data_IF_329089488770
#
_entry.id   IF_329089488770
#
_cell.length_a   1.000
_cell.length_b   1.000
_cell.length_c   1.000
_cell.angle_alpha   90.00
_cell.angle_beta   90.00
_cell.angle_gamma   90.00
#
_symmetry.space_group_name_H-M   'P 1'
#
loop_
_entity.id
_entity.type
_entity.pdbx_description
1 polymer ?
#
# COMPACT_ATOMS: atom_id res chain seq x y z
N UNK A 1 2.32 1.87 -14.09
CA UNK A 1 1.90 0.39 -13.95
C UNK A 1 0.52 -0.01 -13.66
N UNK A 2 -0.12 -1.03 -14.29
CA UNK A 2 -1.66 -0.77 -13.76
C UNK A 2 -1.91 -2.26 -13.01
N UNK A 3 -1.86 -2.76 -11.70
CA UNK A 3 -2.53 -3.74 -11.64
C UNK A 3 -4.24 -4.51 -11.73
N UNK A 4 -4.40 -5.60 -12.07
CA UNK A 4 -5.70 -6.24 -12.40
C UNK A 4 -5.60 -7.06 -11.26
N UNK A 5 -6.57 -6.60 -10.06
CA UNK A 5 -6.67 -7.95 -9.05
C UNK A 5 -8.34 -7.72 -8.45
N UNK A 6 -8.66 -8.37 -7.68
CA UNK A 6 -9.76 -8.44 -7.00
C UNK A 6 -9.45 -7.62 -5.71
N UNK A 7 -10.63 -6.34 -5.80
CA UNK A 7 -10.33 -5.39 -4.55
C UNK A 7 -11.84 -5.47 -4.28
N UNK A 8 -11.81 -4.96 -2.53
CA UNK A 8 -12.60 -4.92 -1.92
C UNK A 8 -12.68 -3.87 -0.87
N UNK A 9 -13.94 -2.95 -1.02
CA UNK A 9 -14.15 -1.42 -0.28
C UNK A 9 -14.72 -1.29 0.72
N UNK A 10 -14.26 -0.93 1.87
CA UNK A 10 -14.95 -0.49 3.01
C UNK A 10 -16.03 1.02 2.13
N UNK A 11 -16.81 1.37 3.18
CA UNK A 11 -17.63 2.84 3.02
C UNK A 11 -17.10 3.86 3.56
N UNK A 12 -15.82 3.43 4.46
CA UNK A 12 -15.03 4.70 4.83
C UNK A 12 -13.48 3.82 4.76
N UNK A 13 -12.83 5.15 5.12
CA UNK A 13 -11.54 5.03 5.38
C UNK A 13 -11.36 5.96 7.28
N UNK A 14 -9.91 5.49 7.09
CA UNK A 14 -9.49 6.10 8.77
C UNK A 14 -9.90 7.28 8.73
N UNK A 15 -9.38 8.46 7.97
CA UNK A 15 -9.37 10.34 7.47
C UNK A 15 -10.89 10.52 7.18
N UNK A 16 -12.39 9.18 6.95
CA UNK A 16 -13.56 9.82 6.96
C UNK A 16 -14.10 10.23 8.38
N UNK A 17 -14.38 11.25 8.96
CA UNK A 17 -15.41 11.96 9.74
C UNK A 17 -16.02 11.19 10.82
N UNK A 18 -16.68 10.06 9.82
CA UNK A 18 -17.40 8.78 10.78
C UNK A 18 -16.32 7.79 11.39
N UNK A 19 -14.83 7.81 10.91
CA UNK A 19 -13.93 7.13 11.80
C UNK A 19 -13.32 8.11 12.45
N UNK A 20 -13.00 9.37 12.09
CA UNK A 20 -12.02 10.20 12.89
C UNK A 20 -10.67 9.38 13.47
N UNK A 21 -10.33 9.07 12.34
CA UNK A 21 -9.04 8.60 12.86
C UNK A 21 -7.79 8.82 11.96
N UNK A 22 -7.35 10.12 11.53
CA UNK A 22 -6.31 10.05 11.05
C UNK A 22 -4.63 9.97 11.33
N UNK A 23 -4.78 9.78 12.35
CA UNK A 23 -3.65 8.69 12.49
C UNK A 23 -3.36 7.38 13.25
N UNK A 24 -4.70 6.85 13.60
CA UNK A 24 -4.87 5.69 14.01
C UNK A 24 -4.58 4.42 13.44
N UNK A 25 -3.84 4.47 12.41
CA UNK A 25 -3.40 3.35 11.31
C UNK A 25 -2.83 2.04 12.36
N UNK A 26 -1.85 2.85 13.68
CA UNK A 26 -1.37 1.89 13.56
C UNK A 26 -2.80 1.02 14.97
N UNK A 27 -3.72 2.02 15.61
CA UNK A 27 -4.76 0.84 16.44
C UNK A 27 -5.58 0.31 15.45
N UNK A 28 -5.74 0.43 14.36
CA UNK A 28 -6.53 -0.05 12.83
C UNK A 28 -6.08 -1.35 12.99
N UNK A 29 -4.98 -1.30 12.51
CA UNK A 29 -4.01 -2.96 12.24
C UNK A 29 -3.93 -3.66 13.32
N UNK A 30 -3.96 -3.22 15.05
CA UNK A 30 -4.08 -4.04 15.87
C UNK A 30 -5.91 -4.87 16.06
N UNK A 31 -6.59 -4.12 16.11
CA UNK A 31 -7.84 -4.24 16.25
C UNK A 31 -8.25 -5.25 15.11
N UNK A 32 -7.83 -4.95 13.51
CA UNK A 32 -7.75 -5.63 12.33
C UNK A 32 -7.25 -7.15 12.74
N UNK A 33 -5.79 -7.12 12.92
CA UNK A 33 -4.92 -8.35 13.15
C UNK A 33 -5.86 -9.29 14.26
N UNK A 34 -6.43 -8.89 15.36
CA UNK A 34 -6.88 -9.70 16.29
C UNK A 34 -8.29 -10.19 15.71
N UNK A 35 -9.19 -9.60 14.81
CA UNK A 35 -10.54 -9.58 14.50
C UNK A 35 -9.98 -10.94 13.40
N UNK A 36 -8.83 -10.90 12.26
CA UNK A 36 -8.26 -11.72 11.32
C UNK A 36 -7.99 -13.22 12.26
N UNK A 37 -7.53 -13.15 13.31
CA UNK A 37 -6.68 -14.10 14.02
C UNK A 37 -8.08 -15.03 14.45
N UNK A 38 -9.51 -14.18 15.14
CA UNK A 38 -9.95 -14.81 15.90
C UNK A 38 -10.96 -15.09 14.72
N UNK A 39 -10.99 -15.18 13.33
CA UNK A 39 -11.52 -14.99 12.08
C UNK A 39 -10.67 -15.97 11.01
N UNK A 40 -9.61 -16.91 11.10
CA UNK A 40 -8.75 -17.25 10.08
C UNK A 40 -9.21 -17.57 8.94
N UNK A 41 -10.09 -18.71 8.65
CA UNK A 41 -10.82 -18.27 7.29
C UNK A 41 -11.34 -17.76 6.25
N UNK A 42 -11.96 -16.47 6.90
CA UNK A 42 -12.86 -15.00 6.42
C UNK A 42 -12.24 -14.16 6.37
N UNK A 43 -12.55 -13.62 5.81
CA UNK A 43 -12.44 -11.86 5.66
C UNK A 43 -13.59 -10.66 5.78
N UNK A 44 -13.24 -9.98 6.54
CA UNK A 44 -14.95 -9.39 6.96
C UNK A 44 -15.47 -8.62 6.01
N UNK A 45 -17.12 -9.03 5.97
CA UNK A 45 -18.00 -7.93 4.76
C UNK A 45 -17.89 -6.30 5.11
N UNK A 46 -18.82 -5.92 4.34
CA UNK A 46 -18.13 -4.42 4.29
C UNK A 46 -18.90 -3.61 5.21
N UNK A 47 -19.89 -4.03 6.32
CA UNK A 47 -20.39 -3.63 7.38
C UNK A 47 -19.43 -3.93 8.57
N UNK A 48 -18.77 -5.67 8.52
CA UNK A 48 -17.66 -5.59 9.24
C UNK A 48 -16.65 -4.63 9.32
N UNK A 49 -16.21 -4.60 8.18
CA UNK A 49 -14.69 -3.50 7.56
C UNK A 49 -15.06 -2.34 8.33
N UNK A 50 -15.94 -1.60 7.71
CA UNK A 50 -16.55 -0.60 8.46
C UNK A 50 -16.91 -0.31 10.24
N UNK A 51 -17.01 -1.28 10.65
CA UNK A 51 -17.35 -1.56 12.07
C UNK A 51 -15.65 -1.13 12.97
N UNK A 52 -14.49 -2.34 11.78
CA UNK A 52 -13.09 -2.62 12.46
C UNK A 52 -12.05 -1.42 12.11
N UNK A 53 -12.96 -0.76 11.60
CA UNK A 53 -11.96 0.93 11.06
C UNK A 53 -12.81 2.21 12.22
N UNK A 54 -14.27 2.07 12.37
CA UNK A 54 -14.99 2.67 14.19
C UNK A 54 -13.97 2.46 15.17
N UNK A 55 -14.14 1.06 15.20
CA UNK A 55 -13.84 0.47 16.66
C UNK A 55 -11.72 0.79 16.88
N UNK A 56 -11.15 0.49 15.87
CA UNK A 56 -9.62 0.73 15.81
C UNK A 56 -9.59 2.67 15.97
N UNK A 57 -10.67 3.41 15.37
CA UNK A 57 -10.12 4.81 15.80
C UNK A 57 -10.87 5.21 17.22
N UNK A 58 -11.89 4.82 17.50
CA UNK A 58 -11.96 4.71 18.92
C UNK A 58 -11.13 4.27 20.04
N UNK A 59 -10.55 3.59 19.69
CA UNK A 59 -9.15 3.17 20.14
C UNK A 59 -8.12 3.82 20.31
N UNK A 60 -7.47 4.20 19.43
CA UNK A 60 -6.66 5.36 19.37
C UNK A 60 -6.96 6.82 20.21
N UNK A 61 -8.75 7.60 19.78
CA UNK A 61 -9.03 8.24 20.29
C UNK A 61 -8.60 7.72 21.68
N UNK A 62 -9.21 7.23 22.19
CA UNK A 62 -8.68 6.60 24.10
C UNK A 62 -7.39 6.88 23.88
N UNK A 63 -5.98 6.31 23.57
CA UNK A 63 -5.42 6.43 23.70
C UNK A 63 -4.27 8.17 23.66
N UNK A 64 -5.17 8.99 22.92
CA UNK A 64 -5.13 10.38 22.48
C UNK A 64 -5.76 11.01 23.90
N UNK A 65 -6.66 10.64 25.00
CA UNK A 65 -7.02 11.59 25.86
C UNK A 65 -6.02 11.07 27.22
N UNK A 66 -5.22 10.29 26.78
CA UNK A 66 -4.46 9.66 28.13
C UNK A 66 -3.56 10.57 28.15
N UNK A 67 -3.36 11.22 29.41
CA UNK A 67 -1.97 12.17 29.59
C UNK A 67 -0.70 11.46 29.17
N UNK A 68 -0.63 10.18 29.97
CA UNK A 68 0.82 9.68 29.64
C UNK A 68 1.57 9.41 28.23
N UNK A 69 0.06 8.68 27.30
CA UNK A 69 0.33 8.77 25.86
C UNK A 69 0.51 10.12 25.02
N UNK A 70 -0.34 11.15 25.54
CA UNK A 70 -0.46 12.63 24.93
C UNK A 70 1.20 13.08 24.78
N UNK A 71 1.75 13.13 26.47
CA UNK A 71 3.15 13.78 26.35
C UNK A 71 4.03 12.78 25.62
N UNK A 72 3.94 11.31 25.38
CA UNK A 72 4.96 10.51 24.67
C UNK A 72 4.68 10.99 23.17
N UNK A 73 3.43 11.03 22.51
CA UNK A 73 3.24 11.22 21.32
C UNK A 73 2.13 12.77 21.34
N UNK A 74 2.79 13.94 21.21
CA UNK A 74 2.27 15.15 20.97
C UNK A 74 1.22 15.10 19.43
N UNK A 75 1.97 14.62 18.78
CA UNK A 75 1.29 14.11 17.30
C UNK A 75 0.11 13.46 17.14
N UNK A 76 0.25 12.83 17.91
CA UNK A 76 -0.70 11.06 17.93
C UNK A 76 -0.61 10.13 17.08
N UNK A 77 0.55 10.07 16.59
CA UNK A 77 1.16 8.92 16.09
C UNK A 77 1.90 8.05 17.43
N UNK A 78 0.77 6.76 16.98
CA UNK A 78 1.51 5.81 18.51
C UNK A 78 2.33 4.76 17.35
N UNK A 79 3.38 4.30 18.23
CA UNK A 79 4.35 3.45 17.36
C UNK A 79 3.77 1.92 18.01
N UNK A 80 4.21 0.86 17.32
CA UNK A 80 3.34 -0.40 17.59
C UNK A 80 3.38 -1.11 19.10
N UNK A 81 4.70 -0.76 19.71
CA UNK A 81 5.07 -1.34 20.84
C UNK A 81 3.76 0.10 22.20
N UNK A 82 3.78 1.19 21.94
CA UNK A 82 2.75 1.57 22.70
C UNK A 82 1.24 0.73 22.27
N UNK A 83 0.66 0.46 21.10
CA UNK A 83 -0.65 -0.10 21.35
C UNK A 83 -0.97 -1.32 21.59
N UNK A 84 0.60 -2.26 22.09
CA UNK A 84 0.14 -3.49 22.28
C UNK A 84 0.23 -3.51 23.99
N UNK A 85 1.61 -2.45 24.53
CA UNK A 85 1.32 -1.95 25.82
C UNK A 85 0.30 -1.73 26.12
N UNK A 86 -0.35 -0.75 25.95
CA UNK A 86 -1.91 -0.71 25.86
C UNK A 86 -3.10 -1.37 25.96
N UNK A 87 -2.48 -2.36 25.78
CA UNK A 87 -3.91 -3.60 25.73
C UNK A 87 -4.75 -3.22 25.01
N UNK A 88 -4.98 -2.64 23.69
CA UNK A 88 -6.13 -2.25 22.98
C UNK A 88 -6.54 -3.51 22.55
N UNK A 89 -5.66 -4.28 22.08
CA UNK A 89 -6.40 -6.09 21.97
C UNK A 89 -5.18 -7.13 22.09
N UNK A 90 -5.65 -8.18 23.11
CA UNK A 90 -4.76 -9.67 23.51
C UNK A 90 -3.88 -9.86 21.94
N UNK A 91 -3.21 -8.80 21.73
CA UNK A 91 -2.12 -9.05 20.58
C UNK A 91 -0.50 -9.27 21.27
N UNK A 92 0.24 -10.09 20.61
CA UNK A 92 2.13 -10.33 21.00
C UNK A 92 3.10 -9.84 19.73
N UNK A 93 3.90 -9.36 19.76
CA UNK A 93 4.82 -9.79 19.05
C UNK A 93 5.60 -10.88 19.05
N UNK A 94 6.14 -11.74 18.05
CA UNK A 94 6.77 -13.12 18.15
C UNK A 94 8.28 -12.28 17.37
N UNK A 95 9.23 -11.90 18.24
CA UNK A 95 10.04 -11.19 17.74
C UNK A 95 10.73 -12.10 16.43
N UNK A 96 11.15 -13.34 17.11
CA UNK A 96 11.71 -14.49 15.72
C UNK A 96 11.09 -14.82 14.55
N UNK A 97 9.76 -14.24 14.52
CA UNK A 97 9.14 -14.23 13.10
C UNK A 97 9.03 -12.50 12.66
N UNK A 98 9.37 -11.84 13.01
CA UNK A 98 9.24 -10.78 12.81
C UNK A 98 10.56 -10.22 11.94
N UNK A 99 10.52 -9.20 11.24
CA UNK A 99 11.59 -9.09 10.05
C UNK A 99 11.85 -7.27 9.94
N UNK A 100 13.00 -7.06 10.03
CA UNK A 100 13.39 -5.60 9.97
C UNK A 100 14.49 -5.48 8.16
N UNK A 101 13.89 -4.98 7.29
CA UNK A 101 14.94 -4.52 6.51
C UNK A 101 14.47 -3.32 5.19
N UNK A 102 15.58 -3.59 4.28
CA UNK A 102 15.54 -2.33 3.82
C UNK A 102 15.33 -2.16 1.83
N UNK A 103 15.02 -1.48 1.43
CA UNK A 103 15.08 -1.48 -0.30
C UNK A 103 16.34 -0.80 -0.58
N UNK A 104 16.96 -1.73 -1.39
CA UNK A 104 18.39 -1.26 -2.11
C UNK A 104 18.06 -0.73 -3.15
N UNK A 105 18.29 0.11 -3.84
CA UNK A 105 17.66 0.73 -5.64
C UNK A 105 18.49 0.06 -6.75
N UNK A 106 18.08 -0.32 -7.55
CA UNK A 106 18.54 -1.02 -8.65
C UNK A 106 19.93 -0.05 -9.02
N UNK A 107 21.24 -0.58 -9.42
CA UNK A 107 21.95 -0.20 -9.58
C UNK A 107 23.32 0.66 -8.79
N UNK A 108 23.15 0.78 -7.37
CA UNK A 108 23.93 0.95 -6.42
C UNK A 108 24.55 -0.04 -6.00
N UNK A 109 24.58 -1.56 -6.95
CA UNK A 109 26.05 -2.65 -6.47
C UNK A 109 27.17 -1.58 -6.69
N UNK A 110 28.06 -2.35 -5.40
CA UNK A 110 28.61 -1.75 -4.87
C UNK A 110 29.05 -0.30 -4.35
N UNK A 111 27.96 0.47 -3.57
CA UNK A 111 27.98 1.79 -3.09
C UNK A 111 28.59 1.42 -1.53
N UNK A 112 28.93 1.95 -0.77
CA UNK A 112 29.13 1.53 0.52
C UNK A 112 28.28 1.79 1.85
N UNK A 113 27.31 0.59 1.70
CA UNK A 113 26.05 0.63 2.82
C UNK A 113 26.77 -0.17 3.57
N UNK A 114 27.99 0.02 4.13
CA UNK A 114 28.44 -0.89 5.41
C UNK A 114 27.27 -0.48 6.62
N UNK A 115 26.61 0.81 6.71
CA UNK A 115 25.31 0.87 7.53
C UNK A 115 24.54 -0.13 7.96
N UNK A 116 24.03 -0.77 6.36
CA UNK A 116 23.38 -1.94 6.64
C UNK A 116 23.79 -3.10 6.82
N UNK A 117 24.72 -3.22 7.23
CA UNK A 117 25.72 -4.53 7.51
C UNK A 117 24.76 -5.37 8.69
N UNK A 118 24.61 -6.72 8.17
CA UNK A 118 23.71 -7.37 9.42
C UNK A 118 21.69 -6.90 8.89
N UNK A 119 21.56 -6.30 7.91
CA UNK A 119 19.97 -6.05 7.75
C UNK A 119 19.50 -6.77 6.40
N UNK A 120 18.45 -7.19 6.73
CA UNK A 120 17.81 -8.07 5.58
C UNK A 120 17.07 -7.28 3.87
N UNK A 121 17.81 -7.51 2.63
CA UNK A 121 16.79 -7.04 1.88
C UNK A 121 15.20 -7.49 1.79
N UNK A 122 14.60 -6.63 0.94
CA UNK A 122 13.26 -6.53 1.09
C UNK A 122 13.07 -8.25 0.11
N UNK A 123 13.38 -8.75 -0.47
CA UNK A 123 13.45 -9.71 -1.16
C UNK A 123 13.74 -10.78 0.09
N UNK A 124 14.83 -10.73 0.55
CA UNK A 124 15.08 -11.88 2.11
C UNK A 124 13.99 -11.73 2.74
N UNK A 125 13.11 -10.89 3.09
CA UNK A 125 11.91 -11.10 3.80
C UNK A 125 10.85 -11.24 3.41
N UNK A 126 10.73 -11.37 2.13
CA UNK A 126 9.57 -11.79 1.46
C UNK A 126 9.91 -13.54 1.05
N UNK A 127 10.99 -13.99 0.79
CA UNK A 127 11.68 -15.08 0.79
C UNK A 127 11.43 -16.14 2.06
N UNK A 128 11.43 -15.32 3.22
CA UNK A 128 11.39 -15.71 4.72
C UNK A 128 10.06 -15.79 5.03
N UNK A 129 9.07 -14.88 4.65
CA UNK A 129 7.83 -14.80 4.49
C UNK A 129 6.82 -16.35 3.77
N UNK A 130 7.70 -16.59 2.36
CA UNK A 130 7.17 -17.72 1.79
C UNK A 130 7.61 -19.32 2.44
N UNK A 131 8.78 -19.18 2.35
CA UNK A 131 9.06 -20.17 3.18
C UNK A 131 8.37 -20.33 4.58
N UNK A 132 8.34 -19.76 5.11
CA UNK A 132 7.67 -20.06 7.07
C UNK A 132 6.09 -20.52 6.30
N UNK A 133 5.35 -21.04 5.53
CA UNK A 133 4.13 -20.98 5.01
C UNK A 133 3.91 -22.60 5.05
N UNK A 134 5.19 -23.30 5.71
CA UNK A 134 4.82 -24.86 5.70
C UNK A 134 3.39 -25.28 7.03
N UNK A 135 2.41 -24.74 7.12
CA UNK A 135 0.73 -24.86 7.71
C UNK A 135 -0.23 -24.57 6.93
N UNK A 136 -1.60 -25.29 7.07
CA UNK A 136 -2.77 -24.51 6.56
C UNK A 136 -3.21 -22.89 7.01
N UNK A 137 -2.64 -22.72 8.43
CA UNK A 137 -3.25 -21.41 8.62
C UNK A 137 -2.60 -20.37 8.25
N UNK A 138 -3.33 -19.05 7.95
CA UNK A 138 -3.42 -18.13 7.62
C UNK A 138 -2.23 -17.19 8.70
N UNK A 139 -1.15 -16.78 7.75
CA UNK A 139 -0.53 -15.98 8.97
C UNK A 139 -0.66 -14.08 8.55
N UNK A 140 -0.90 -13.85 9.82
CA UNK A 140 -1.16 -12.24 9.45
C UNK A 140 0.18 -11.17 10.28
N UNK A 141 0.76 -10.46 9.23
CA UNK A 141 1.63 -9.95 9.35
C UNK A 141 1.45 -7.88 9.59
N UNK A 142 1.85 -7.31 10.35
CA UNK A 142 1.35 -6.05 10.04
C UNK A 142 2.90 -5.16 9.75
N UNK A 143 2.72 -4.71 8.69
CA UNK A 143 3.58 -4.05 7.96
C UNK A 143 3.59 -2.44 8.01
N UNK A 144 4.38 -2.15 8.74
CA UNK A 144 5.38 -0.66 9.00
C UNK A 144 6.32 -0.18 7.72
N UNK A 145 5.47 0.93 6.76
CA UNK A 145 5.97 1.48 5.95
C UNK A 145 5.85 2.47 5.94
N UNK A 146 6.76 3.48 5.81
CA UNK A 146 6.89 5.15 5.57
C UNK A 146 5.84 5.73 6.38
N UNK A 147 6.10 5.20 7.95
CA UNK A 147 5.29 5.70 8.75
C UNK A 147 3.59 5.45 8.67
N UNK A 148 3.49 4.45 7.96
CA UNK A 148 2.01 3.96 7.78
C UNK A 148 1.46 2.76 8.08
N UNK A 149 0.95 1.87 8.73
CA UNK A 149 0.68 0.26 9.14
C UNK A 149 -0.41 0.10 8.43
N UNK A 150 0.07 -1.17 7.75
CA UNK A 150 -1.25 -2.20 7.05
C UNK A 150 -0.63 -3.91 7.29
N UNK A 151 -2.15 -4.66 6.94
CA UNK A 151 -1.71 -6.03 6.95
C UNK A 151 -1.81 -6.81 5.90
N UNK A 152 -0.57 -7.46 5.82
CA UNK A 152 -0.52 -8.27 4.65
C UNK A 152 -0.81 -9.62 5.51
N UNK A 153 -2.14 -10.60 5.13
CA UNK A 153 -2.41 -11.67 5.17
C UNK A 153 -1.95 -12.65 4.65
N UNK A 154 -1.73 -13.79 4.94
CA UNK A 154 -0.37 -15.01 3.97
C UNK A 154 -1.28 -16.19 3.96
N UNK A 155 -2.11 -16.76 3.07
CA UNK A 155 -2.69 -17.81 2.74
C UNK A 155 -2.15 -18.85 1.80
N UNK A 156 -2.02 -19.94 1.95
CA UNK A 156 -1.42 -20.79 0.81
C UNK A 156 -1.38 -20.52 -0.81
N UNK A 157 -2.83 -20.22 -1.23
CA UNK A 157 -2.90 -19.77 -2.84
C UNK A 157 -3.48 -18.09 -3.25
N UNK A 158 -2.93 -16.81 -1.83
CA UNK A 158 -3.27 -15.54 -2.24
C UNK A 158 -2.44 -15.28 -1.14
N UNK A 159 -2.28 -13.89 -1.75
CA UNK A 159 -1.99 -12.64 -0.26
C UNK A 159 -2.98 -11.63 -0.62
N UNK A 160 -3.47 -11.03 1.01
CA UNK A 160 -4.03 -10.26 0.83
C UNK A 160 -3.95 -8.79 1.38
N UNK A 161 -3.39 -7.85 1.29
CA UNK A 161 -3.13 -6.17 1.67
C UNK A 161 -4.34 -5.49 2.05
N UNK A 162 -4.46 -5.21 3.44
CA UNK A 162 -6.00 -4.82 4.05
C UNK A 162 -5.07 -3.42 4.18
N UNK A 163 -5.86 -2.30 3.63
CA UNK A 163 -4.85 -0.91 3.90
C UNK A 163 -6.37 0.03 4.49
N UNK A 164 -6.16 0.78 5.73
CA UNK A 164 -7.31 1.62 6.19
C UNK A 164 -7.48 2.92 5.72
N UNK A 165 -6.49 3.32 4.51
CA UNK A 165 -5.72 4.72 4.32
C UNK A 165 -6.01 4.32 2.68
N UNK A 166 -7.32 5.41 2.25
CA UNK A 166 -8.09 4.66 0.71
C UNK A 166 -6.87 5.34 -0.26
N UNK A 167 -6.56 6.41 0.56
CA UNK A 167 -5.30 7.27 -0.75
C UNK A 167 -4.42 6.90 -1.37
N UNK A 168 -3.73 5.45 -0.45
CA UNK A 168 -2.53 5.18 -0.52
C UNK A 168 -2.60 3.96 -1.81
N UNK A 169 -3.94 3.53 -2.25
CA UNK A 169 -4.30 3.00 -3.46
C UNK A 169 -4.10 4.15 -5.11
N UNK A 170 -5.13 4.95 -4.74
CA UNK A 170 -4.78 5.98 -5.53
C UNK A 170 -5.61 7.25 -5.21
N UNK A 171 -4.83 8.04 -5.63
CA UNK A 171 -5.02 10.00 -5.44
C UNK A 171 -6.72 9.93 -5.41
N UNK A 172 -7.17 10.78 -4.43
CA UNK A 172 -8.63 10.76 -3.97
C UNK A 172 -9.56 9.67 -3.60
N UNK A 173 -8.57 8.54 -3.31
CA UNK A 173 -9.21 7.51 -2.82
C UNK A 173 -10.00 7.36 -1.25
N UNK A 174 -10.90 7.64 -0.91
CA UNK A 174 -11.73 7.81 0.61
C UNK A 174 -12.20 6.49 1.26
N UNK A 175 -11.55 5.37 0.62
CA UNK A 175 -12.60 3.84 1.09
C UNK A 175 -10.99 3.30 0.95
N UNK A 176 -11.12 2.53 2.49
CA UNK A 176 -10.24 1.76 3.02
C UNK A 176 -10.28 0.54 1.95
N UNK A 177 -9.75 -0.59 1.71
CA UNK A 177 -9.71 -1.61 0.73
C UNK A 177 -9.11 -2.89 1.25
N UNK A 178 -9.07 -3.92 0.40
CA UNK A 178 -8.70 -4.59 0.70
C UNK A 178 -8.37 -5.55 -0.79
N UNK A 179 -7.22 -5.58 -0.88
CA UNK A 179 -6.12 -6.16 -2.47
C UNK A 179 -5.90 -7.89 -2.13
N UNK A 180 -6.46 -8.97 -3.07
CA UNK A 180 -6.13 -9.93 -2.84
C UNK A 180 -5.52 -10.31 -4.18
N UNK A 181 -4.07 -10.96 -3.69
CA UNK A 181 -3.60 -11.27 -5.04
C UNK A 181 -3.38 -12.76 -5.42
N UNK A 182 -4.21 -13.47 -6.14
CA UNK A 182 -4.26 -14.70 -6.14
C UNK A 182 -3.61 -15.29 -8.38
N UNK A 183 -3.78 -16.82 -8.17
CA UNK A 183 -3.26 -16.64 -9.92
C UNK A 183 -3.52 -16.10 -11.11
N UNK A 184 -5.34 -15.60 -10.47
CA UNK A 184 -6.05 -14.50 -11.69
C UNK A 184 -5.34 -13.12 -11.70
N UNK A 185 -4.03 -12.82 -10.77
CA UNK A 185 -3.76 -11.35 -10.47
C UNK A 185 -2.60 -10.69 -11.72
N UNK A 186 -2.67 -9.84 -12.20
CA UNK A 186 -1.68 -9.32 -13.34
C UNK A 186 -1.45 -8.45 -12.48
N UNK A 187 -0.42 -7.57 -13.46
CA UNK A 187 0.29 -6.17 -13.29
C UNK A 187 1.06 -6.39 -14.64
N UNK A 188 0.27 -4.91 -15.52
CA UNK A 188 1.12 -4.75 -16.59
C UNK A 188 1.57 -3.26 -16.80
N UNK A 189 2.93 -3.06 -17.62
CA UNK A 189 3.25 -1.73 -17.69
C UNK A 189 2.08 -1.15 -18.33
N UNK A 190 1.74 0.21 -18.11
CA UNK A 190 0.72 1.09 -19.18
C UNK A 190 1.71 1.87 -19.95
N UNK A 191 1.51 1.50 -21.25
CA UNK A 191 1.34 2.29 -22.49
C UNK A 191 1.76 3.94 -21.82
N UNK A 192 3.22 4.39 -21.91
CA UNK A 192 3.08 6.05 -21.65
C UNK A 192 2.15 6.22 -23.17
N UNK A 193 1.24 6.82 -22.65
CA UNK A 193 0.53 8.05 -23.92
C UNK A 193 1.52 9.11 -23.79
N UNK A 194 1.94 9.38 -25.27
CA UNK A 194 2.58 10.60 -25.59
C UNK A 194 1.87 11.38 -25.55
N UNK A 195 1.77 12.52 -24.48
CA UNK A 195 0.72 13.92 -24.76
C UNK A 195 1.11 14.30 -25.84
N UNK A 196 -0.23 14.30 -26.37
CA UNK A 196 -0.45 15.74 -28.14
C UNK A 196 -0.40 16.53 -27.47
N UNK A 197 0.56 17.56 -28.13
CA UNK A 197 0.94 18.61 -27.99
C UNK A 197 -0.82 19.43 -27.66
N UNK A 198 -1.56 19.84 -26.78
CA UNK A 198 -2.41 20.89 -26.47
C UNK A 198 -2.62 22.06 -27.30
N UNK A 199 -3.79 22.18 -27.87
CA UNK A 199 -4.56 23.74 -28.16
C UNK A 199 -3.73 24.90 -28.25
N UNK A 200 -3.30 25.19 -29.77
CA UNK A 200 -3.11 27.17 -29.78
C UNK A 200 -4.77 27.04 -29.76
N UNK A 201 -5.03 28.95 -29.66
CA UNK A 201 -6.35 29.57 -29.02
C UNK A 201 -6.94 29.58 -30.35
N UNK A 202 -8.27 29.45 -30.36
CA UNK A 202 -9.20 29.97 -31.32
C UNK A 202 -9.16 30.74 -31.96
N UNK A 203 -9.30 31.42 -33.32
CA UNK A 203 -9.80 32.76 -33.66
C UNK A 203 -10.60 32.69 -34.89
N UNK A 204 -12.10 32.96 -34.73
CA UNK A 204 -12.69 33.48 -35.75
C UNK A 204 -13.43 33.46 -37.29
N UNK A 205 -14.46 33.21 -37.03
CA UNK A 205 -15.32 33.91 -37.55
C UNK A 205 -16.08 32.91 -38.81
N UNK A 206 -17.59 32.40 -38.76
CA UNK A 206 -18.52 31.87 -39.85
C UNK A 206 -18.60 31.97 -40.66
N UNK A 207 -19.03 30.80 -41.87
CA UNK A 207 -20.22 31.11 -42.79
C UNK A 207 -20.24 29.76 -43.19
N UNK A 208 -21.75 29.42 -43.72
CA UNK A 208 -22.56 28.85 -44.69
C UNK A 208 -22.37 27.39 -45.18
N UNK A 209 -23.66 26.59 -44.85
CA UNK A 209 -24.32 26.01 -45.67
C UNK A 209 -23.99 24.62 -46.66
N UNK A 210 -24.97 23.52 -46.26
CA UNK A 210 -25.24 22.90 -47.07
C UNK A 210 -24.72 21.28 -47.35
N UNK A 211 -25.28 20.21 -47.14
CA UNK A 211 -25.48 18.87 -47.65
C UNK A 211 -24.92 18.24 -48.86
N UNK A 212 -24.29 17.36 -48.81
CA UNK A 212 -24.17 16.06 -49.04
C UNK A 212 -23.54 14.35 -48.76
N UNK A 213 -23.75 13.47 -48.84
CA UNK A 213 -23.43 12.29 -49.11
C UNK A 213 -22.48 11.24 -48.95
N UNK A 214 -22.27 10.61 -48.21
CA UNK A 214 -21.53 9.58 -48.71
C UNK A 214 -21.32 8.17 -47.91
N UNK A 215 -21.89 6.97 -47.72
CA UNK A 215 -21.97 5.68 -46.79
C UNK A 215 -20.04 5.59 -47.30
N UNK A 216 -19.41 5.07 -46.47
CA UNK A 216 -18.25 4.30 -46.90
C UNK A 216 -17.63 3.49 -45.31
N UNK A 217 -17.82 2.34 -44.61
CA UNK A 217 -16.82 1.47 -43.87
C UNK A 217 -16.52 1.96 -42.44
N UNK A 218 -16.88 2.30 -41.37
CA UNK A 218 -16.14 2.21 -40.20
C UNK A 218 -15.53 0.43 -40.40
N UNK A 219 -14.41 0.23 -40.31
CA UNK A 219 -13.27 -0.87 -39.76
C UNK A 219 -12.55 0.02 -39.08
N UNK A 220 -13.44 0.09 -37.57
CA UNK A 220 -11.91 1.05 -36.69
C UNK A 220 -11.60 0.05 -36.02
N UNK A 221 -10.24 -0.80 -36.62
CA UNK A 221 -10.09 -2.05 -36.26
C UNK A 221 -9.45 -0.75 -34.87
N UNK A 222 -9.68 -1.48 -33.52
CA UNK A 222 -9.06 -1.19 -32.26
C UNK A 222 -7.88 -1.72 -32.00
N UNK A 223 -6.81 -0.99 -32.54
CA UNK A 223 -5.40 -1.82 -32.12
C UNK A 223 -5.47 -1.66 -31.10
N UNK A 224 -5.80 -2.77 -29.97
CA UNK A 224 -5.43 -3.17 -28.49
C UNK A 224 -3.70 -2.77 -28.39
N UNK A 225 -3.53 -1.39 -27.82
CA UNK A 225 -2.24 -1.58 -27.54
C UNK A 225 -1.61 -2.31 -26.63
N UNK A 226 -0.48 -3.91 -26.82
CA UNK A 226 -0.32 -4.78 -26.13
C UNK A 226 0.12 -4.29 -24.78
N UNK A 227 -0.81 -4.44 -24.10
CA UNK A 227 -0.07 -4.15 -22.05
C UNK A 227 0.76 -4.81 -21.86
N UNK A 228 1.98 -5.02 -21.76
CA UNK A 228 2.98 -6.04 -21.28
C UNK A 228 2.94 -6.41 -20.15
N UNK A 229 2.50 -7.40 -19.59
CA UNK A 229 2.37 -8.03 -18.37
C UNK A 229 3.64 -8.44 -17.60
N UNK A 230 4.20 -7.61 -16.50
CA UNK A 230 4.97 -7.72 -15.76
C UNK A 230 5.32 -8.69 -14.65
N UNK A 231 3.97 -8.83 -14.28
CA UNK A 231 4.35 -10.02 -13.27
C UNK A 231 2.43 -10.68 -12.89
N UNK A 232 2.59 -12.02 -12.81
CA UNK A 232 1.46 -12.09 -12.60
C UNK A 232 1.56 -13.83 -10.88
N UNK A 233 0.18 -13.49 -10.73
CA UNK A 233 -0.22 -14.79 -9.95
C UNK A 233 0.27 -13.86 -8.48
N UNK A 234 -0.27 -14.98 -7.58
CA UNK A 234 -0.24 -14.23 -6.11
C UNK A 234 1.24 -13.46 -5.74
N UNK A 235 2.38 -13.74 -6.65
CA UNK A 235 4.04 -13.20 -6.29
C UNK A 235 4.19 -11.80 -7.02
N UNK A 236 2.63 -11.16 -7.45
CA UNK A 236 2.29 -9.64 -7.66
C UNK A 236 2.04 -8.78 -6.69
N UNK A 237 1.77 -9.68 -5.62
CA UNK A 237 1.86 -9.19 -4.09
C UNK A 237 3.10 -8.07 -3.98
N UNK A 238 4.06 -9.05 -4.25
CA UNK A 238 5.51 -8.76 -4.03
C UNK A 238 6.00 -7.25 -5.07
N UNK A 239 5.70 -8.08 -5.76
CA UNK A 239 5.96 -6.76 -6.73
C UNK A 239 5.16 -5.37 -6.73
N UNK A 240 3.84 -5.62 -6.44
CA UNK A 240 2.83 -4.65 -6.01
C UNK A 240 3.34 -3.54 -5.13
N UNK A 241 4.27 -4.09 -4.00
CA UNK A 241 4.67 -3.44 -2.52
C UNK A 241 5.82 -2.88 -3.52
N UNK A 242 6.98 -3.32 -4.12
CA UNK A 242 8.23 -3.12 -4.63
C UNK A 242 7.68 -1.45 -5.17
N UNK A 243 6.90 -1.95 -6.63
CA UNK A 243 6.48 -1.25 -7.91
C UNK A 243 5.33 0.00 -7.43
N UNK A 244 4.74 -0.14 -6.38
CA UNK A 244 3.46 0.85 -6.23
C UNK A 244 3.92 1.71 -4.89
N UNK A 245 3.80 0.96 -3.61
CA UNK A 245 4.09 1.13 -2.24
C UNK A 245 5.53 2.09 -2.41
N UNK A 246 6.50 1.33 -2.54
CA UNK A 246 7.65 1.88 -2.46
C UNK A 246 7.99 2.55 -3.63
N UNK A 247 7.65 2.80 -4.88
CA UNK A 247 8.23 3.49 -6.17
C UNK A 247 8.45 4.90 -5.95
N UNK A 248 7.66 5.62 -5.13
CA UNK A 248 8.25 6.89 -4.79
C UNK A 248 9.12 7.37 -4.19
N UNK A 249 9.19 6.71 -2.95
CA UNK A 249 10.22 6.95 -1.94
C UNK A 249 11.54 6.25 -2.41
N UNK A 250 11.49 5.63 -3.03
CA UNK A 250 12.65 4.72 -3.65
C UNK A 250 13.05 5.59 -4.95
N UNK A 251 11.96 5.97 -5.99
CA UNK A 251 12.63 7.47 -6.49
C UNK A 251 13.29 8.55 -6.27
N UNK A 252 12.41 9.18 -5.35
CA UNK A 252 13.13 10.27 -4.68
C UNK A 252 14.78 10.20 -4.43
N UNK A 253 14.78 9.37 -3.47
CA UNK A 253 15.80 8.80 -3.26
C UNK A 253 16.86 8.28 -4.15
N UNK A 254 17.10 7.52 -5.08
CA UNK A 254 17.81 7.51 -6.64
C UNK A 254 17.88 8.92 -7.11
N UNK A 255 17.04 9.87 -7.08
CA UNK A 255 17.45 11.13 -7.62
C UNK A 255 18.46 11.72 -6.54
N UNK A 256 17.85 11.93 -5.15
CA UNK A 256 19.04 12.66 -4.03
C UNK A 256 20.13 11.70 -4.25
N UNK A 257 20.44 10.76 -4.81
CA UNK A 257 21.56 10.10 -4.45
C UNK A 257 22.39 11.13 -5.68
N UNK A 258 21.71 10.38 -6.81
CA UNK A 258 22.34 11.07 -8.19
C UNK A 258 22.61 13.00 -8.11
N UNK A 259 22.16 13.28 -7.64
CA UNK A 259 22.60 14.87 -7.24
C UNK A 259 23.40 15.21 -5.92
N UNK A 260 23.81 13.87 -5.44
CA UNK A 260 25.29 13.72 -4.45
C UNK A 260 24.72 14.57 -3.23
N UNK A 261 23.17 14.37 -3.20
CA UNK A 261 22.52 15.46 -1.53
C UNK A 261 22.81 14.65 -0.92
N UNK A 262 22.82 13.23 -0.58
CA UNK A 262 23.49 12.52 0.75
C UNK A 262 24.55 12.14 0.73
N UNK A 263 25.13 12.99 1.22
CA UNK A 263 26.55 12.81 2.55
C UNK A 263 26.57 12.58 3.32
N UNK A 264 25.95 12.44 4.29
CA UNK A 264 25.45 11.35 5.17
C UNK A 264 24.17 10.46 6.09
N UNK A 265 24.31 9.86 5.72
CA UNK A 265 22.49 8.67 6.75
C UNK A 265 22.31 10.00 7.59
N UNK A 266 20.69 9.50 7.70
CA UNK A 266 19.90 10.04 8.48
C UNK A 266 19.78 9.07 9.79
N UNK A 267 20.49 9.73 10.79
CA UNK A 267 20.70 9.34 12.10
C UNK A 267 19.31 8.13 12.21
N UNK A 268 19.33 6.72 12.44
CA UNK A 268 18.86 5.58 12.93
C UNK A 268 18.38 6.09 14.43
N UNK A 269 17.06 6.99 14.29
CA UNK A 269 16.57 7.18 15.53
C UNK A 269 14.61 6.93 14.97
N UNK A 270 14.26 5.83 15.77
CA UNK A 270 13.23 5.49 15.08
C UNK A 270 12.86 4.95 14.41
N UNK A 271 12.73 3.57 13.90
CA UNK A 271 11.45 2.62 13.37
C UNK A 271 10.28 3.03 14.37
N UNK A 272 9.33 4.10 14.05
CA UNK A 272 8.22 3.73 15.16
C UNK A 272 7.41 3.11 14.57
#
# INVERSE_FOLDING_TARGET
MKIQTQAFFASIDQRSERAAGESACTALVAVIADWLQNNHNLMPIKSQFDTLIRDGSLEWRNLCVNDTYRERFPDKHFDLDTVIEAKVRDLCVVPAKSFIGFFVPDGVEGGNFDFLHGAMSFDSIWDEINHSSSGDDARIFIVSWNDHFFILKVVTDAYYIIDTLGERLYEGCNQAYILKFDKNTTICKQPIACQSPEDKPKNSTEASREEKSSIESEEQMTSEQETEVVCRGKEACKEYIKSFLAAIPIRELEADIKKGLMKSPPSITGCR
#
